data_IF_241067220823
#
_entry.id   IF_241067220823
#
_cell.length_a   1.000
_cell.length_b   1.000
_cell.length_c   1.000
_cell.angle_alpha   90.00
_cell.angle_beta   90.00
_cell.angle_gamma   90.00
#
_symmetry.space_group_name_H-M   'P 1'
#
loop_
_entity.id
_entity.type
_entity.pdbx_description
1 polymer ?
#
# COMPACT_ATOMS: atom_id res chain seq x y z
N UNK A 1 -31.80 -7.52 -5.54
CA UNK A 1 -30.87 -7.19 -4.05
C UNK A 1 -29.25 -7.62 -4.34
N UNK A 2 -28.45 -6.99 -3.62
CA UNK A 2 -26.85 -6.96 -3.31
C UNK A 2 -26.58 -8.45 -3.39
N UNK A 3 -25.68 -8.78 -3.60
CA UNK A 3 -25.00 -10.30 -4.11
C UNK A 3 -24.02 -10.15 -2.40
N UNK A 4 -24.44 -11.18 -1.29
CA UNK A 4 -23.79 -11.00 -0.36
C UNK A 4 -23.62 -12.76 -0.32
N UNK A 5 -22.92 -13.14 0.72
CA UNK A 5 -22.64 -14.51 1.29
C UNK A 5 -23.91 -14.76 2.34
N UNK A 6 -24.06 -16.30 2.14
CA UNK A 6 -24.77 -16.54 3.74
C UNK A 6 -23.91 -16.70 4.89
N UNK A 7 -22.62 -16.25 5.51
CA UNK A 7 -21.88 -16.06 6.46
C UNK A 7 -20.93 -15.80 5.78
N UNK A 8 -20.15 -14.85 6.79
CA UNK A 8 -19.18 -14.19 6.40
C UNK A 8 -17.89 -14.56 6.06
N UNK A 9 -17.13 -14.85 5.30
CA UNK A 9 -14.73 -14.96 5.31
C UNK A 9 -14.86 -14.49 6.47
N UNK A 10 -14.41 -14.95 7.50
CA UNK A 10 -13.55 -14.58 8.77
C UNK A 10 -12.12 -14.25 8.84
N UNK A 11 -11.92 -15.27 7.89
CA UNK A 11 -10.23 -15.45 7.98
C UNK A 11 -9.39 -13.66 7.75
N UNK A 12 -8.51 -13.98 8.58
CA UNK A 12 -7.84 -12.46 8.11
C UNK A 12 -6.63 -12.83 7.54
N UNK A 13 -5.77 -11.93 6.40
CA UNK A 13 -4.56 -11.62 6.27
C UNK A 13 -3.86 -10.63 6.90
N UNK A 14 -2.68 -10.93 7.86
CA UNK A 14 -2.44 -9.96 8.33
C UNK A 14 -1.11 -10.16 7.91
N UNK A 15 -0.06 -8.62 8.10
CA UNK A 15 1.18 -8.43 7.67
C UNK A 15 1.72 -6.91 8.60
N UNK A 16 2.94 -7.59 9.40
CA UNK A 16 3.71 -6.67 10.45
C UNK A 16 5.12 -6.15 9.91
N UNK A 17 5.71 -5.62 10.44
CA UNK A 17 7.11 -4.98 10.37
C UNK A 17 7.66 -3.68 11.16
N UNK A 18 8.66 -3.21 10.71
CA UNK A 18 9.63 -2.14 11.56
C UNK A 18 10.49 -1.57 10.47
N UNK A 19 10.52 -0.90 10.53
CA UNK A 19 12.30 0.02 10.63
C UNK A 19 12.43 0.92 11.83
N UNK A 20 13.66 1.35 11.63
CA UNK A 20 14.31 2.49 12.63
C UNK A 20 13.16 3.77 13.19
N UNK A 21 12.11 3.65 12.46
CA UNK A 21 11.42 4.57 12.19
C UNK A 21 9.88 4.56 12.98
N UNK A 22 9.31 2.92 12.13
CA UNK A 22 8.23 2.99 12.22
C UNK A 22 7.74 1.22 12.35
N UNK A 23 6.68 1.25 13.28
CA UNK A 23 6.24 0.15 13.25
C UNK A 23 4.83 -0.16 12.42
N UNK A 24 4.86 -1.52 12.29
CA UNK A 24 3.17 -1.66 11.34
C UNK A 24 2.81 -2.82 11.58
N UNK A 25 1.50 -2.73 10.92
CA UNK A 25 0.24 -3.72 11.24
C UNK A 25 -0.65 -3.40 10.61
N UNK A 26 -0.95 -4.76 9.54
CA UNK A 26 -1.95 -4.49 8.67
C UNK A 26 -3.06 -5.73 8.57
N UNK A 27 -4.19 -5.79 8.82
CA UNK A 27 -5.48 -6.93 8.61
C UNK A 27 -6.60 -6.82 7.78
N UNK A 28 -6.57 -7.81 6.76
CA UNK A 28 -7.87 -7.54 5.80
C UNK A 28 -8.54 -8.42 6.02
N UNK A 29 -9.85 -8.49 5.73
CA UNK A 29 -11.25 -9.34 6.28
C UNK A 29 -11.85 -9.13 5.08
N UNK A 30 -12.70 -10.31 4.15
CA UNK A 30 -13.94 -10.03 2.72
C UNK A 30 -14.79 -9.43 3.83
N UNK A 31 -15.13 -10.29 5.00
CA UNK A 31 -15.99 -10.35 5.48
C UNK A 31 -17.63 -10.97 4.38
N UNK A 32 -18.44 -10.28 4.21
CA UNK A 32 -19.82 -10.32 4.09
C UNK A 32 -19.90 -10.54 2.31
N UNK A 33 -18.99 -9.67 1.72
CA UNK A 33 -19.09 -9.93 0.11
C UNK A 33 -18.58 -10.64 -0.55
N UNK A 34 -18.96 -11.15 -1.67
CA UNK A 34 -18.66 -12.38 -2.60
C UNK A 34 -17.30 -12.34 -2.95
N UNK A 35 -16.22 -11.41 -3.09
CA UNK A 35 -15.14 -11.29 -3.35
C UNK A 35 -14.06 -9.95 -2.50
N UNK A 36 -13.29 -10.48 -2.53
CA UNK A 36 -12.78 -9.08 -1.70
C UNK A 36 -12.13 -8.26 -2.52
N UNK A 37 -11.95 -7.10 -2.98
CA UNK A 37 -11.88 -6.03 -3.72
C UNK A 37 -10.85 -5.02 -2.75
N UNK A 38 -10.82 -4.98 -1.99
CA UNK A 38 -9.69 -4.55 -1.06
C UNK A 38 -7.88 -5.03 -1.23
N UNK A 39 -7.19 -3.84 -1.40
CA UNK A 39 -5.64 -4.63 -1.49
C UNK A 39 -5.02 -3.00 -0.65
N UNK A 40 -3.67 -3.66 -0.31
CA UNK A 40 -2.98 -2.79 0.70
C UNK A 40 -1.62 -2.38 0.17
N UNK A 41 -0.60 -1.61 0.33
CA UNK A 41 0.25 -1.63 0.06
C UNK A 41 1.60 -1.20 1.14
N UNK A 42 2.26 -1.08 1.87
CA UNK A 42 3.54 -1.10 2.78
C UNK A 42 4.86 -0.96 2.14
N UNK A 43 5.52 0.23 2.59
CA UNK A 43 6.84 0.44 2.03
C UNK A 43 7.67 0.92 3.02
N UNK A 44 8.30 0.64 3.79
CA UNK A 44 9.22 1.55 4.53
C UNK A 44 10.34 2.12 3.98
N UNK A 45 10.68 1.66 2.96
CA UNK A 45 11.68 2.92 2.63
C UNK A 45 11.49 3.09 0.60
N UNK A 46 10.59 4.07 0.80
CA UNK A 46 10.36 3.95 -0.78
C UNK A 46 11.66 4.50 -1.87
N UNK A 47 12.63 4.94 -0.99
CA UNK A 47 13.73 5.53 -2.02
C UNK A 47 15.00 4.37 -2.25
N UNK A 48 15.04 3.46 -1.44
CA UNK A 48 15.48 1.99 -1.45
C UNK A 48 14.53 1.28 -2.52
N UNK A 49 13.33 1.31 -2.42
CA UNK A 49 12.85 0.46 -3.15
C UNK A 49 12.56 1.10 -4.85
N UNK A 50 12.59 1.91 -5.14
CA UNK A 50 12.03 2.37 -6.33
C UNK A 50 13.19 4.01 -7.04
N UNK A 51 14.16 4.24 -6.04
CA UNK A 51 15.08 5.61 -6.32
C UNK A 51 16.40 4.82 -6.79
N UNK A 52 17.06 4.11 -5.81
CA UNK A 52 18.23 3.38 -5.99
C UNK A 52 18.00 2.20 -6.23
N UNK A 53 18.87 1.94 -7.74
CA UNK A 53 19.04 0.51 -8.52
C UNK A 53 19.76 -0.29 -7.90
N UNK A 54 20.56 -0.01 -6.70
CA UNK A 54 21.33 -1.19 -5.91
C UNK A 54 20.32 -1.28 -4.32
N UNK A 55 19.05 -0.33 -4.25
CA UNK A 55 18.30 -0.95 -3.07
C UNK A 55 19.20 -0.49 -1.73
N UNK A 56 20.21 0.53 -1.52
CA UNK A 56 20.76 0.11 -0.54
C UNK A 56 19.72 1.12 0.63
N UNK A 57 19.66 1.08 1.81
CA UNK A 57 19.35 1.47 2.65
C UNK A 57 19.33 2.93 2.18
N UNK A 58 18.24 3.47 2.44
CA UNK A 58 18.08 5.25 2.85
C UNK A 58 18.49 5.80 4.72
N UNK A 59 19.39 6.70 4.84
CA UNK A 59 19.42 7.09 6.01
C UNK A 59 17.82 7.11 6.47
N UNK A 60 18.09 6.53 7.71
CA UNK A 60 16.60 6.65 8.76
C UNK A 60 16.18 8.46 8.32
N UNK A 61 16.92 9.19 8.80
CA UNK A 61 16.33 10.19 9.20
C UNK A 61 15.54 10.95 7.87
N UNK A 62 16.05 10.34 6.52
CA UNK A 62 15.63 10.89 5.24
C UNK A 62 14.65 9.76 4.65
N UNK A 63 14.57 8.80 5.44
CA UNK A 63 13.71 7.73 4.64
C UNK A 63 12.01 8.52 4.52
N UNK A 64 11.56 8.00 4.00
CA UNK A 64 10.00 8.41 3.62
C UNK A 64 9.02 6.83 3.20
N UNK A 65 8.32 6.51 4.07
CA UNK A 65 7.33 5.56 3.54
C UNK A 65 6.63 5.37 3.51
N UNK A 66 5.68 4.64 2.95
CA UNK A 66 4.48 4.65 2.19
C UNK A 66 3.74 3.74 2.16
N UNK A 67 2.49 4.08 3.08
CA UNK A 67 1.36 2.69 3.71
C UNK A 67 -0.05 3.58 2.74
N UNK A 68 -1.05 2.55 1.89
CA UNK A 68 -1.75 2.41 1.56
C UNK A 68 -2.93 1.31 1.34
N UNK A 69 -3.62 2.23 1.28
CA UNK A 69 -5.16 0.78 1.71
C UNK A 69 -6.17 1.46 0.73
N UNK A 70 -6.68 0.36 -0.59
CA UNK A 70 -7.36 0.59 -1.73
C UNK A 70 -8.88 -0.25 -1.46
N UNK A 71 -10.10 0.43 -1.29
CA UNK A 71 -10.67 -0.15 -1.92
C UNK A 71 -11.41 -0.53 -3.41
N UNK A 72 -11.60 -1.54 -3.53
CA UNK A 72 -12.08 -2.00 -4.97
C UNK A 72 -13.64 -1.52 -5.05
N UNK A 73 -13.96 -1.28 -6.31
CA UNK A 73 -15.59 -1.42 -6.48
C UNK A 73 -15.87 -1.94 -7.85
N UNK A 74 -16.35 -3.07 -8.23
CA UNK A 74 -16.64 -3.26 -9.50
C UNK A 74 -15.88 -4.19 -9.82
N UNK A 75 -14.77 -5.24 -8.92
CA UNK A 75 -13.28 -6.02 -9.29
C UNK A 75 -12.04 -5.23 -8.75
N UNK A 76 -11.93 -6.24 -8.00
CA UNK A 76 -10.65 -6.10 -7.55
C UNK A 76 -9.14 -5.66 -8.57
N UNK A 77 -9.20 -5.78 -9.80
CA UNK A 77 -8.15 -5.91 -10.55
C UNK A 77 -7.51 -3.86 -10.22
N UNK A 78 -8.28 -2.96 -10.25
CA UNK A 78 -8.06 -1.56 -9.95
C UNK A 78 -7.28 -1.50 -8.49
N UNK A 79 -7.81 -2.01 -7.72
CA UNK A 79 -7.29 -1.97 -6.10
C UNK A 79 -5.84 -2.90 -6.34
N UNK A 80 -6.04 -3.82 -6.92
CA UNK A 80 -4.54 -4.38 -7.12
C UNK A 80 -3.37 -3.72 -8.09
N UNK A 81 -3.84 -3.16 -8.85
CA UNK A 81 -2.68 -2.21 -9.43
C UNK A 81 -2.32 -1.10 -9.16
N UNK A 82 -3.15 -0.73 -7.95
CA UNK A 82 -2.94 0.89 -7.24
C UNK A 82 -2.09 0.00 -6.33
N UNK A 83 -2.35 -0.59 -5.33
CA UNK A 83 -1.20 -1.60 -4.54
C UNK A 83 -0.19 -1.91 -5.37
N UNK A 84 0.29 -2.32 -6.18
CA UNK A 84 1.38 -2.59 -6.57
C UNK A 84 2.06 -1.49 -7.65
N UNK A 85 1.47 -0.43 -7.39
CA UNK A 85 2.03 0.90 -8.56
C UNK A 85 2.00 1.95 -8.05
N UNK A 86 0.48 2.47 -7.60
CA UNK A 86 0.69 4.07 -6.94
C UNK A 86 1.73 4.67 -6.59
N UNK A 87 2.68 3.82 -5.52
CA UNK A 87 3.63 4.24 -5.06
C UNK A 87 5.02 4.27 -5.44
N UNK A 88 5.15 3.78 -6.69
CA UNK A 88 6.41 3.89 -7.69
C UNK A 88 5.97 4.69 -8.59
N UNK A 89 4.65 5.16 -8.99
CA UNK A 89 4.25 6.35 -10.01
C UNK A 89 4.25 7.60 -9.46
N UNK A 90 4.41 7.83 -8.00
CA UNK A 90 4.35 9.35 -7.35
C UNK A 90 6.14 9.10 -7.44
N UNK A 91 6.87 8.35 -7.18
CA UNK A 91 8.19 8.67 -7.08
C UNK A 91 8.85 9.02 -8.49
N UNK A 92 7.91 8.78 -9.21
CA UNK A 92 8.86 8.99 -10.75
C UNK A 92 8.18 10.55 -10.99
N UNK A 93 7.71 11.19 -10.25
CA UNK A 93 6.79 12.66 -10.40
C UNK A 93 7.91 13.23 -10.19
N UNK A 94 8.12 14.61 -11.49
CA UNK A 94 8.86 15.45 -11.33
C UNK A 94 8.60 16.27 -9.95
N UNK A 95 7.22 16.76 -9.56
CA UNK A 95 7.47 16.89 -7.92
C UNK A 95 7.52 16.43 -7.18
N UNK A 96 7.69 15.15 -6.94
CA UNK A 96 8.11 14.13 -6.31
C UNK A 96 9.85 14.41 -5.92
N UNK A 97 10.68 14.72 -7.36
CA UNK A 97 12.31 14.77 -7.14
C UNK A 97 12.75 15.94 -6.75
N UNK A 98 11.42 16.98 -6.76
CA UNK A 98 11.88 18.43 -6.35
C UNK A 98 11.69 18.73 -4.77
N UNK A 99 11.27 17.19 -4.37
CA UNK A 99 10.58 17.64 -2.81
C UNK A 99 9.49 18.38 -2.66
N UNK A 100 8.99 18.64 -3.76
CA UNK A 100 7.07 19.16 -3.58
C UNK A 100 6.06 18.11 -3.04
N UNK A 101 6.29 18.09 -1.83
CA UNK A 101 5.25 17.32 -1.56
C UNK A 101 4.54 18.36 -0.63
N UNK A 102 4.45 19.53 -0.71
CA UNK A 102 3.54 20.64 0.01
C UNK A 102 2.46 20.55 -0.50
N UNK A 103 1.64 19.86 -0.46
CA UNK A 103 -0.08 20.23 -0.98
C UNK A 103 -0.98 18.90 -0.70
N UNK A 104 -0.89 18.02 -0.24
CA UNK A 104 -1.63 17.27 0.12
C UNK A 104 -2.89 17.15 0.95
#
# INVERSE_FOLDING_TARGET
>A
MGQTLSQPVVSKKSDEGQDERVLYGVSAMQGWRVGMEDAHAVVLDLQAQHLDKAHHPTDPDKRLSFFGVYDGHGGDRVALFAGENVHRIITQQAAFAEGILSRL
#
